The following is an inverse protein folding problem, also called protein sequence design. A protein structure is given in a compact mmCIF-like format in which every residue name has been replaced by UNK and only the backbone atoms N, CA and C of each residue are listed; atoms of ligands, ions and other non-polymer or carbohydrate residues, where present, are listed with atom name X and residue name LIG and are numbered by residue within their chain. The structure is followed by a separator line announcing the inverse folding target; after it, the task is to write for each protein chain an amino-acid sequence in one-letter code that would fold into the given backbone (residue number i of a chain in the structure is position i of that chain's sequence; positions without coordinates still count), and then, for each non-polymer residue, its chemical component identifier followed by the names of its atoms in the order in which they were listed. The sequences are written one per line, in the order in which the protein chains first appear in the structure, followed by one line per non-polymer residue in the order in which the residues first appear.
data_IF_479865137979
#
_entry.id   IF_479865137979
#
_cell.length_a   1.000
_cell.length_b   1.000
_cell.length_c   1.000
_cell.angle_alpha   90.00
_cell.angle_beta   90.00
_cell.angle_gamma   90.00
#
_symmetry.space_group_name_H-M   'P 1'
#
loop_
_entity.id
_entity.type
_entity.pdbx_description
1 polymer ?
#
# COMPACT_ATOMS: atom_id res chain seq x y z
N UNK A 1 20.32 -45.93 23.41
CA UNK A 1 20.26 -45.51 22.43
C UNK A 1 19.40 -44.20 23.06
N UNK A 2 20.00 -42.70 23.36
CA UNK A 2 19.72 -41.68 22.35
C UNK A 2 19.25 -41.01 21.75
N UNK A 3 18.02 -41.03 21.16
CA UNK A 3 17.43 -40.18 19.84
C UNK A 3 18.14 -38.44 19.92
N UNK A 4 18.71 -37.90 19.28
CA UNK A 4 19.30 -36.44 19.49
C UNK A 4 18.15 -36.26 18.33
N UNK A 5 17.44 -34.90 18.67
CA UNK A 5 16.54 -34.49 18.22
C UNK A 5 17.28 -33.40 17.29
N UNK A 6 17.31 -33.68 15.20
CA UNK A 6 17.47 -32.96 14.86
C UNK A 6 16.62 -31.69 14.05
N UNK A 7 16.32 -31.09 15.22
CA UNK A 7 15.20 -29.65 14.92
C UNK A 7 16.11 -28.65 14.29
N UNK A 8 17.01 -28.24 15.12
CA UNK A 8 17.96 -27.19 15.22
C UNK A 8 18.39 -26.91 13.88
N UNK A 9 19.35 -28.01 12.71
CA UNK A 9 20.03 -27.55 11.62
C UNK A 9 18.87 -27.03 10.17
N UNK A 10 17.82 -27.15 10.54
CA UNK A 10 16.67 -26.70 9.22
C UNK A 10 16.15 -25.47 9.41
N UNK A 11 15.83 -24.41 10.46
CA UNK A 11 15.45 -23.62 10.87
C UNK A 11 16.37 -22.59 9.82
N UNK A 12 18.01 -22.58 10.57
CA UNK A 12 18.38 -21.74 9.94
C UNK A 12 18.87 -21.18 8.52
N UNK A 13 18.59 -22.20 7.51
CA UNK A 13 18.50 -21.94 6.04
C UNK A 13 17.28 -21.73 5.65
N UNK A 14 16.08 -21.38 6.21
CA UNK A 14 14.90 -21.16 5.63
C UNK A 14 15.09 -20.19 6.35
N UNK A 15 15.05 -19.46 6.83
CA UNK A 15 15.58 -17.81 7.32
C UNK A 15 15.80 -17.11 6.57
N UNK A 16 16.98 -17.62 6.16
CA UNK A 16 18.12 -16.75 5.31
C UNK A 16 18.05 -16.83 3.78
N UNK A 17 17.33 -18.27 3.29
CA UNK A 17 16.61 -18.03 2.15
C UNK A 17 15.18 -17.08 1.96
N UNK A 18 14.49 -16.68 2.31
CA UNK A 18 13.67 -16.27 2.56
C UNK A 18 13.93 -14.69 2.65
N UNK A 19 14.71 -14.17 3.34
CA UNK A 19 15.20 -13.03 3.42
C UNK A 19 15.61 -12.71 2.25
N UNK A 20 16.26 -13.42 1.71
CA UNK A 20 17.48 -13.43 0.50
C UNK A 20 16.32 -13.18 -0.91
N UNK A 21 15.28 -13.66 -0.93
CA UNK A 21 13.85 -13.90 -2.22
C UNK A 21 12.96 -12.48 -1.53
N UNK A 22 12.99 -11.93 -0.57
CA UNK A 22 12.15 -10.94 -0.16
C UNK A 22 13.11 -9.69 -0.63
N UNK A 23 14.37 -9.58 -0.55
CA UNK A 23 14.93 -8.79 -0.81
C UNK A 23 15.39 -8.71 -2.37
N UNK A 24 15.33 -9.69 -3.04
CA UNK A 24 15.23 -9.96 -4.49
C UNK A 24 13.83 -9.38 -5.06
N UNK A 25 12.69 -9.56 -4.35
CA UNK A 25 11.65 -9.33 -5.16
C UNK A 25 11.09 -7.88 -4.53
N UNK A 26 11.93 -7.46 -3.90
CA UNK A 26 11.77 -5.85 -3.57
C UNK A 26 12.36 -4.98 -4.54
N UNK A 27 13.64 -5.86 -4.75
CA UNK A 27 14.80 -5.05 -5.55
C UNK A 27 13.74 -5.02 -7.56
N UNK A 28 12.93 -6.01 -7.83
CA UNK A 28 12.52 -6.29 -8.73
C UNK A 28 10.72 -5.64 -9.09
N UNK A 29 10.11 -5.42 -7.93
CA UNK A 29 9.24 -4.48 -7.83
C UNK A 29 9.67 -2.85 -7.76
N UNK A 30 10.66 -2.60 -7.10
CA UNK A 30 11.09 -1.11 -7.29
C UNK A 30 11.53 -1.01 -8.58
N UNK A 31 12.39 -1.72 -9.17
CA UNK A 31 12.42 -1.38 -10.76
C UNK A 31 11.50 -1.33 -11.52
N UNK A 32 10.21 -1.85 -11.55
CA UNK A 32 8.49 -1.37 -12.13
C UNK A 32 8.23 0.02 -11.47
N UNK A 33 8.86 0.59 -10.97
CA UNK A 33 8.24 1.43 -9.69
C UNK A 33 7.28 1.10 -8.64
N UNK A 34 7.28 -0.23 -7.93
CA UNK A 34 6.37 -0.24 -6.84
C UNK A 34 7.71 -0.26 -5.52
N UNK A 35 6.84 1.00 -4.80
CA UNK A 35 8.71 1.35 -3.99
C UNK A 35 8.68 1.27 -2.41
N UNK A 36 6.82 0.82 -2.46
CA UNK A 36 6.26 0.34 -1.03
C UNK A 36 6.61 -0.78 -0.85
N UNK A 37 7.31 -1.12 -0.05
CA UNK A 37 6.98 -2.78 0.39
C UNK A 37 7.18 -3.20 1.64
N UNK A 38 6.45 -4.19 2.40
CA UNK A 38 6.39 -4.09 3.74
C UNK A 38 5.97 -5.60 4.20
N UNK A 39 6.49 -6.61 4.75
CA UNK A 39 5.33 -7.62 5.48
C UNK A 39 5.58 -7.30 6.58
N UNK A 40 4.34 -7.84 6.67
CA UNK A 40 3.59 -8.25 7.76
C UNK A 40 3.48 -9.96 8.61
N UNK A 41 2.68 -10.19 9.73
CA UNK A 41 2.09 -11.14 9.90
C UNK A 41 0.68 -11.35 9.41
N UNK A 42 0.14 -11.82 9.19
CA UNK A 42 -1.45 -11.65 8.85
C UNK A 42 -2.34 -11.85 9.43
N UNK A 43 -2.04 -12.47 10.94
CA UNK A 43 -2.68 -12.16 12.80
C UNK A 43 -3.02 -10.86 12.28
N UNK A 44 -2.10 -9.92 12.67
CA UNK A 44 -2.37 -8.54 12.91
C UNK A 44 -3.54 -7.45 12.49
N UNK A 45 -3.96 -8.07 10.51
CA UNK A 45 -5.03 -7.75 9.70
C UNK A 45 -6.02 -7.83 10.87
N UNK A 46 -5.88 -9.41 10.96
CA UNK A 46 -7.44 -10.63 11.39
C UNK A 46 -7.42 -9.86 12.74
N UNK A 47 -6.71 -9.81 13.48
CA UNK A 47 -7.04 -9.01 15.14
C UNK A 47 -7.36 -8.09 15.14
N UNK A 48 -7.41 -7.11 14.01
CA UNK A 48 -7.25 -5.77 14.06
C UNK A 48 -9.26 -5.01 14.17
N UNK A 49 -9.06 -4.41 15.42
CA UNK A 49 -10.64 -4.36 15.72
C UNK A 49 -11.66 -3.45 14.99
N UNK A 50 -11.35 -2.81 13.66
CA UNK A 50 -12.25 -2.27 12.40
C UNK A 50 -12.48 -3.45 11.52
N UNK A 51 -11.79 -4.41 11.36
CA UNK A 51 -12.52 -5.61 11.04
C UNK A 51 -13.54 -6.51 11.37
N UNK A 52 -13.32 -6.96 12.79
CA UNK A 52 -14.39 -7.47 13.36
C UNK A 52 -15.92 -6.56 13.71
N UNK A 53 -16.12 -5.03 13.50
CA UNK A 53 -17.10 -4.56 13.54
C UNK A 53 -17.35 -4.02 11.99
N UNK A 54 -16.79 -4.42 11.35
CA UNK A 54 -17.08 -3.49 9.72
C UNK A 54 -18.29 -4.57 9.47
N UNK A 55 -19.44 -3.53 8.86
CA UNK A 55 -21.05 -3.38 8.59
C UNK A 55 -20.79 -3.84 6.93
N UNK A 56 -19.72 -3.11 6.41
CA UNK A 56 -19.46 -3.57 4.59
C UNK A 56 -18.43 -4.24 4.25
N UNK A 57 -19.38 -5.37 4.78
CA UNK A 57 -18.36 -7.28 4.34
C UNK A 57 -17.03 -7.25 3.67
N UNK A 58 -16.26 -6.00 4.81
CA UNK A 58 -14.54 -6.58 4.62
C UNK A 58 -14.08 -7.52 5.23
N UNK A 59 -13.53 -8.43 4.08
CA UNK A 59 -13.27 -9.40 4.81
C UNK A 59 -11.78 -9.93 5.81
N UNK A 60 -12.00 -10.92 6.51
CA UNK A 60 -10.59 -11.47 7.27
C UNK A 60 -9.86 -12.26 6.37
N UNK A 61 -8.40 -12.11 6.42
CA UNK A 61 -7.77 -12.70 5.70
C UNK A 61 -7.48 -14.23 5.84
N UNK A 62 -7.55 -15.27 4.85
CA UNK A 62 -7.65 -16.76 5.09
C UNK A 62 -6.92 -17.04 6.47
N UNK A 63 -7.48 -18.33 7.17
CA UNK A 63 -6.60 -18.53 8.17
C UNK A 63 -6.20 -20.09 7.64
N UNK A 64 -6.49 -20.88 6.30
CA UNK A 64 -5.91 -21.94 5.55
C UNK A 64 -5.25 -21.40 4.41
N UNK A 65 -4.60 -21.58 4.46
CA UNK A 65 -3.66 -21.07 2.48
C UNK A 65 -2.94 -22.61 2.34
N UNK A 66 -3.36 -22.87 1.60
CA UNK A 66 -2.89 -24.73 0.89
C UNK A 66 -1.82 -25.59 2.03
N UNK A 67 -0.86 -25.23 2.27
CA UNK A 67 -0.19 -26.62 3.02
C UNK A 67 -0.14 -26.07 4.40
N UNK A 68 0.12 -24.78 4.77
CA UNK A 68 0.37 -24.61 6.29
C UNK A 68 -1.13 -24.29 7.01
N UNK A 69 -1.52 -25.32 8.33
CA UNK A 69 -1.94 -25.85 9.14
C UNK A 69 -3.06 -24.39 10.15
N UNK A 70 -1.82 -23.56 10.49
CA UNK A 70 -2.17 -22.40 11.31
C UNK A 70 -1.54 -20.91 10.14
N UNK A 71 -2.31 -20.52 9.71
CA UNK A 71 -1.85 -18.77 8.66
C UNK A 71 -1.72 -18.07 9.69
N UNK A 72 -2.18 -17.81 11.03
CA UNK A 72 -2.27 -16.49 11.83
C UNK A 72 -0.57 -15.92 11.70
N UNK A 73 0.05 -17.02 11.66
CA UNK A 73 1.75 -16.50 11.66
C UNK A 73 2.20 -16.42 10.09
N UNK A 74 1.30 -16.69 9.19
CA UNK A 74 1.87 -16.64 7.83
C UNK A 74 2.30 -14.90 7.29
N UNK A 75 3.01 -15.14 6.27
CA UNK A 75 3.69 -13.11 5.82
C UNK A 75 2.63 -13.24 4.51
N UNK A 76 2.24 -11.75 4.86
CA UNK A 76 1.54 -10.67 3.97
C UNK A 76 2.92 -9.89 3.58
N UNK A 77 2.56 -9.63 2.23
CA UNK A 77 3.84 -8.11 1.75
C UNK A 77 2.42 -7.50 1.14
N UNK A 78 2.48 -6.41 1.68
CA UNK A 78 1.93 -5.24 1.28
C UNK A 78 2.68 -4.48 -0.25
N UNK A 79 2.45 -4.07 -1.05
CA UNK A 79 2.82 -3.62 -2.23
C UNK A 79 2.56 -2.21 -2.69
N UNK A 80 2.66 -1.26 -2.60
CA UNK A 80 2.40 0.19 -3.02
C UNK A 80 3.84 0.89 -3.83
N UNK A 81 2.71 2.57 -4.27
CA UNK A 81 3.96 3.03 -4.92
C UNK A 81 3.56 4.78 -4.11
N UNK A 82 4.87 5.18 -4.39
CA UNK A 82 5.03 7.05 -4.50
C UNK A 82 4.75 6.93 -5.97
N UNK A 83 5.06 8.80 -5.97
CA UNK A 83 5.38 8.85 -7.48
C UNK A 83 6.59 8.40 -8.52
N UNK A 84 7.26 7.77 -7.61
CA UNK A 84 7.77 6.78 -8.46
C UNK A 84 7.50 6.19 -9.79
N UNK A 85 6.57 5.36 -9.94
CA UNK A 85 5.33 4.55 -10.47
C UNK A 85 5.10 4.86 -12.04
N UNK A 86 5.42 6.55 -11.91
CA UNK A 86 4.62 6.95 -13.15
C UNK A 86 5.54 7.32 -14.25
N UNK A 87 7.00 7.41 -13.91
CA UNK A 87 7.88 7.11 -15.37
C UNK A 87 7.58 5.85 -15.81
N UNK A 88 7.94 4.35 -14.94
CA UNK A 88 7.77 3.17 -15.51
C UNK A 88 6.17 3.16 -16.16
N UNK A 89 5.33 3.35 -15.56
CA UNK A 89 4.72 3.02 -16.10
C UNK A 89 4.28 3.76 -17.62
N UNK A 90 3.98 5.00 -17.38
CA UNK A 90 4.28 5.71 -19.04
C UNK A 90 5.12 5.33 -20.21
N UNK A 91 6.28 5.25 -19.72
CA UNK A 91 7.22 4.31 -20.19
C UNK A 91 6.74 2.89 -21.08
N UNK A 92 6.12 1.68 -20.01
CA UNK A 92 4.95 0.63 -20.71
C UNK A 92 4.31 0.93 -21.35
N UNK A 93 3.49 2.01 -20.66
CA UNK A 93 2.25 2.39 -22.10
C UNK A 93 2.14 2.98 -23.27
N UNK A 94 3.23 3.49 -23.29
CA UNK A 94 3.64 3.86 -24.94
C UNK A 94 4.16 2.97 -25.79
N UNK A 95 5.04 1.66 -25.06
CA UNK A 95 5.11 0.57 -25.69
C UNK A 95 4.49 -0.36 -25.83
N UNK A 96 2.89 -0.25 -25.64
CA UNK A 96 1.95 -1.36 -25.40
C UNK A 96 0.30 -0.68 -26.23
N UNK A 97 0.69 -0.60 -27.46
CA UNK A 97 -0.43 0.46 -27.88
C UNK A 97 -2.12 -0.08 -27.53
N UNK A 98 -1.82 -1.78 -27.64
CA UNK A 98 -3.26 -2.30 -26.76
C UNK A 98 -3.77 -1.84 -25.11
N UNK A 99 -3.05 -1.15 -24.70
CA UNK A 99 -3.01 -0.81 -23.31
C UNK A 99 -3.81 0.82 -23.44
N UNK A 100 -3.87 1.70 -24.43
CA UNK A 100 -4.46 2.80 -25.04
C UNK A 100 -6.19 2.53 -24.80
N UNK A 101 -6.30 1.27 -25.11
CA UNK A 101 -7.74 1.13 -25.61
C UNK A 101 -8.45 0.52 -24.31
N UNK A 102 -7.80 0.13 -23.21
CA UNK A 102 -8.18 -0.45 -21.94
C UNK A 102 -8.78 0.83 -21.11
N UNK A 103 -9.97 0.31 -20.02
CA UNK A 103 -10.38 1.68 -19.23
C UNK A 103 -9.55 1.78 -18.28
N UNK A 104 -8.92 0.71 -17.36
CA UNK A 104 -8.03 0.95 -16.07
C UNK A 104 -6.80 0.72 -16.46
N UNK A 105 -5.86 1.21 -17.44
CA UNK A 105 -4.57 0.64 -18.24
C UNK A 105 -3.76 0.36 -17.27
N UNK A 106 -3.58 1.15 -15.94
CA UNK A 106 -2.97 1.56 -15.15
C UNK A 106 -2.76 0.03 -14.01
N UNK A 107 -4.10 -0.41 -13.64
CA UNK A 107 -4.73 -2.00 -13.02
C UNK A 107 -4.33 -2.63 -13.87
N UNK A 108 -4.23 -2.95 -15.16
CA UNK A 108 -3.31 -3.86 -16.22
C UNK A 108 -1.96 -3.72 -15.93
N UNK A 109 -0.87 -2.74 -15.87
CA UNK A 109 0.07 -2.50 -15.74
C UNK A 109 0.61 -3.34 -14.25
N UNK A 110 -0.01 -2.89 -13.25
CA UNK A 110 0.30 -3.35 -11.96
C UNK A 110 0.36 -4.75 -11.62
N UNK A 111 -0.86 -5.20 -12.43
CA UNK A 111 -1.18 -6.48 -12.01
C UNK A 111 -0.28 -7.37 -12.80
N UNK A 112 0.25 -6.81 -13.71
CA UNK A 112 1.35 -7.73 -14.43
C UNK A 112 2.45 -7.93 -14.13
N UNK A 113 2.75 -6.60 -13.50
CA UNK A 113 4.34 -6.62 -12.78
C UNK A 113 4.29 -7.15 -11.53
N UNK A 114 3.02 -7.01 -11.01
CA UNK A 114 3.37 -7.70 -9.07
C UNK A 114 3.50 -9.06 -9.52
N UNK A 115 2.58 -9.38 -10.63
CA UNK A 115 2.15 -11.08 -10.52
C UNK A 115 4.10 -11.92 -11.14
N UNK A 116 4.00 -10.92 -12.34
CA UNK A 116 5.80 -11.48 -12.92
C UNK A 116 6.86 -11.56 -11.98
N UNK A 117 6.86 -10.16 -11.14
CA UNK A 117 8.08 -10.06 -10.01
C UNK A 117 7.71 -11.36 -9.17
N UNK A 118 6.38 -11.87 -8.87
CA UNK A 118 6.23 -12.71 -7.56
C UNK A 118 6.19 -13.89 -8.48
N UNK A 119 5.84 -14.53 -9.60
CA UNK A 119 6.60 -15.52 -9.95
C UNK A 119 7.79 -16.08 -10.54
N UNK A 120 8.31 -14.59 -10.63
CA UNK A 120 9.87 -14.92 -11.19
C UNK A 120 10.73 -15.03 -9.77
N UNK A 121 10.42 -14.31 -8.83
CA UNK A 121 10.88 -14.74 -7.56
C UNK A 121 10.78 -15.68 -6.70
N UNK A 122 9.51 -16.26 -6.68
CA UNK A 122 9.17 -17.09 -5.83
C UNK A 122 8.38 -18.35 -6.13
N UNK A 123 8.37 -18.27 -7.48
CA UNK A 123 8.02 -19.75 -8.12
C UNK A 123 9.28 -20.26 -8.88
N UNK A 124 10.99 -19.24 -8.83
CA UNK A 124 11.75 -19.47 -9.64
C UNK A 124 12.35 -21.29 -9.69
N UNK A 125 12.16 -22.02 -10.60
CA UNK A 125 11.76 -23.34 -10.91
C UNK A 125 13.64 -24.15 -10.61
N UNK A 126 14.34 -23.13 -10.04
CA UNK A 126 15.87 -23.86 -10.07
C UNK A 126 16.11 -24.73 -8.83
N UNK A 127 15.16 -24.67 -7.94
CA UNK A 127 15.12 -24.57 -6.60
C UNK A 127 14.14 -25.87 -5.89
N UNK A 128 14.08 -26.47 -4.71
CA UNK A 128 13.07 -27.34 -4.20
C UNK A 128 12.11 -26.43 -3.40
N UNK A 129 12.02 -25.18 -3.15
CA UNK A 129 11.51 -23.89 -1.86
C UNK A 129 10.76 -22.93 -2.80
N UNK A 130 9.96 -23.43 -3.60
CA UNK A 130 8.50 -22.78 -4.31
C UNK A 130 8.00 -22.31 -3.09
N UNK A 131 7.42 -21.06 -2.79
CA UNK A 131 6.40 -20.56 -1.88
C UNK A 131 5.54 -19.99 -2.66
N UNK A 132 4.36 -20.96 -2.16
CA UNK A 132 2.91 -20.85 -2.84
C UNK A 132 2.28 -18.99 -2.66
N UNK A 133 1.64 -18.48 -3.17
CA UNK A 133 1.00 -16.79 -2.93
C UNK A 133 -0.34 -16.84 -3.60
N UNK A 134 -0.77 -16.17 -2.84
CA UNK A 134 -2.01 -15.65 -3.66
C UNK A 134 -1.85 -13.83 -3.45
N UNK A 135 -2.50 -13.28 -4.44
CA UNK A 135 -2.22 -11.65 -4.46
C UNK A 135 -3.85 -10.83 -4.73
N UNK A 136 -4.31 -10.59 -3.84
CA UNK A 136 -4.89 -9.51 -3.51
C UNK A 136 -4.71 -8.47 -4.34
N UNK A 137 -5.79 -7.41 -4.68
CA UNK A 137 -5.77 -6.26 -6.10
C UNK A 137 -6.35 -5.07 -5.21
N UNK A 138 -6.06 -3.80 -4.95
CA UNK A 138 -6.72 -2.68 -4.43
C UNK A 138 -8.12 -2.35 -4.70
N UNK A 139 -8.01 -2.72 -6.57
CA UNK A 139 -9.48 -2.45 -7.15
C UNK A 139 -10.53 -3.82 -6.70
N UNK A 140 -10.26 -4.72 -6.50
CA UNK A 140 -11.28 -5.88 -6.13
C UNK A 140 -12.54 -5.29 -5.54
N UNK A 141 -13.46 -5.32 -5.88
CA UNK A 141 -14.54 -4.98 -5.47
C UNK A 141 -15.55 -6.80 -5.02
N UNK A 142 -15.20 -7.35 -5.36
CA UNK A 142 -16.09 -8.73 -5.30
C UNK A 142 -15.77 -9.20 -3.68
N UNK A 143 -16.92 -9.74 -3.35
CA UNK A 143 -16.77 -9.96 -1.31
C UNK A 143 -15.77 -10.71 -1.04
N UNK A 144 -15.49 -11.94 -2.41
CA UNK A 144 -14.69 -12.66 -1.41
C UNK A 144 -13.09 -12.40 -1.71
N UNK A 145 -12.82 -10.99 -2.22
CA UNK A 145 -11.79 -10.73 -2.40
C UNK A 145 -11.61 -9.05 -1.90
N UNK A 146 -12.38 -8.26 -1.36
CA UNK A 146 -12.38 -6.86 -0.74
C UNK A 146 -12.07 -7.42 0.70
N UNK A 147 -10.78 -6.68 0.95
CA UNK A 147 -9.77 -6.15 1.88
C UNK A 147 -9.89 -4.57 2.08
N UNK A 148 -9.32 -4.54 3.23
CA UNK A 148 -8.98 -2.50 3.85
C UNK A 148 -7.45 -2.81 3.86
N UNK A 149 -6.87 -2.28 2.67
CA UNK A 149 -5.79 -1.75 2.58
C UNK A 149 -5.13 -0.53 2.93
N UNK A 150 -6.26 0.14 3.70
CA UNK A 150 -5.91 0.72 4.85
C UNK A 150 -5.39 0.03 6.52
N UNK A 151 -6.18 -1.26 6.37
CA UNK A 151 -5.60 -1.92 7.56
C UNK A 151 -4.36 -2.31 7.77
N UNK A 152 -4.36 -3.29 6.30
CA UNK A 152 -2.85 -3.24 5.72
C UNK A 152 -1.64 -2.58 6.11
N UNK A 153 -1.73 -1.80 5.35
CA UNK A 153 -0.64 -0.69 5.50
C UNK A 153 -0.49 0.22 7.31
N UNK A 154 -1.59 -0.33 8.21
CA UNK A 154 -1.33 0.15 9.50
C UNK A 154 -0.42 -0.84 10.30
N UNK A 155 -1.43 -2.00 10.07
CA UNK A 155 -0.71 -3.26 10.72
C UNK A 155 0.69 -3.40 10.42
N UNK A 156 1.08 -3.42 8.97
CA UNK A 156 2.74 -3.71 8.75
C UNK A 156 3.09 -2.64 8.99
N UNK A 157 3.01 -1.33 10.01
CA UNK A 157 3.85 -0.57 10.27
C UNK A 157 4.31 0.38 9.10
N UNK A 158 3.88 0.45 7.89
CA UNK A 158 4.28 0.88 6.59
C UNK A 158 3.75 2.29 6.90
N UNK A 159 2.37 2.72 6.98
CA UNK A 159 2.04 4.09 7.25
C UNK A 159 0.80 3.98 8.04
N UNK A 160 0.56 5.06 8.89
CA UNK A 160 -0.57 5.74 9.80
C UNK A 160 -1.61 5.69 9.03
N UNK A 161 -2.70 5.08 9.84
CA UNK A 161 -3.90 5.51 9.17
C UNK A 161 -4.78 6.32 10.17
N UNK A 162 -4.40 7.57 9.89
CA UNK A 162 -5.08 8.79 10.16
C UNK A 162 -6.59 9.17 10.23
N UNK A 163 -7.45 8.79 11.03
CA UNK A 163 -8.62 8.79 11.01
C UNK A 163 -9.28 10.11 10.94
N UNK A 164 -8.86 11.44 10.87
CA UNK A 164 -9.00 12.52 10.52
C UNK A 164 -9.50 12.58 8.90
N UNK A 165 -8.61 12.53 7.88
CA UNK A 165 -8.58 12.44 6.84
C UNK A 165 -9.31 11.26 6.02
N UNK A 166 -9.43 10.25 7.03
CA UNK A 166 -9.59 8.50 6.44
C UNK A 166 -8.31 8.20 5.55
N UNK A 167 -7.11 8.67 5.53
CA UNK A 167 -5.88 8.40 4.80
C UNK A 167 -5.13 8.04 5.11
N UNK A 168 -3.91 6.85 4.70
CA UNK A 168 -2.81 6.12 5.08
C UNK A 168 -1.88 7.53 5.01
N UNK A 169 -1.02 7.65 5.70
CA UNK A 169 0.48 8.64 5.95
C UNK A 169 1.77 7.82 6.19
N UNK A 170 2.06 8.04 4.97
CA UNK A 170 3.39 7.31 4.99
C UNK A 170 4.53 8.08 5.35
N UNK A 171 5.70 7.63 6.46
CA UNK A 171 6.17 8.76 6.85
C UNK A 171 7.34 9.47 5.99
N UNK A 172 7.75 9.09 4.86
CA UNK A 172 8.34 9.84 4.11
C UNK A 172 7.71 10.56 2.93
N UNK A 173 7.04 9.77 2.01
CA UNK A 173 5.82 10.66 1.28
C UNK A 173 4.49 11.41 1.84
N UNK A 174 3.97 11.08 3.24
CA UNK A 174 2.44 11.65 3.77
C UNK A 174 1.59 10.97 2.74
N UNK A 175 0.41 11.46 2.32
CA UNK A 175 -0.50 11.24 1.88
C UNK A 175 0.12 10.89 0.24
N UNK A 176 0.88 10.72 -0.24
CA UNK A 176 1.46 10.78 -1.20
C UNK A 176 2.36 9.30 -1.88
N UNK A 177 0.87 8.51 -1.81
CA UNK A 177 1.19 7.25 -1.85
C UNK A 177 -0.31 6.16 -2.42
N UNK A 178 -0.10 5.64 -3.06
CA UNK A 178 -1.08 4.29 -3.51
C UNK A 178 -1.00 3.00 -2.82
N UNK A 179 -1.96 2.09 -1.80
CA UNK A 179 -1.42 0.38 -1.73
C UNK A 179 -2.32 -0.08 -3.20
N UNK A 180 -1.01 -1.02 -3.77
CA UNK A 180 -1.87 -1.72 -4.97
C UNK A 180 -1.83 -3.13 -4.69
N UNK A 181 -1.07 -3.80 -4.33
CA UNK A 181 -1.59 -5.38 -3.92
C UNK A 181 -1.09 -5.90 -2.37
N UNK A 182 -1.30 -6.99 -2.45
CA UNK A 182 -1.32 -7.85 -0.96
C UNK A 182 -1.04 -9.31 -1.69
N UNK A 183 0.47 -9.47 -1.16
CA UNK A 183 0.41 -10.93 -1.32
C UNK A 183 0.36 -11.41 -0.55
N UNK A 184 0.04 -13.05 0.20
CA UNK A 184 -0.09 -13.45 0.85
C UNK A 184 0.61 -15.11 0.80
N UNK A 185 1.72 -15.23 1.74
CA UNK A 185 2.65 -16.27 1.20
C UNK A 185 2.42 -17.62 1.99
N UNK A 186 2.54 -18.81 1.61
CA UNK A 186 2.94 -20.35 2.03
C UNK A 186 4.06 -19.93 2.92
N UNK A 187 4.42 -19.23 3.49
CA UNK A 187 5.31 -18.91 4.34
C UNK A 187 5.19 -18.50 6.13
N UNK A 188 6.07 -18.87 6.75
CA UNK A 188 5.62 -18.37 8.28
C UNK A 188 6.47 -16.69 8.15
N UNK A 189 5.79 -16.06 8.66
CA UNK A 189 6.39 -15.08 9.08
C UNK A 189 7.09 -14.70 10.20
N UNK A 190 8.23 -14.53 9.91
CA UNK A 190 9.60 -14.58 10.63
C UNK A 190 9.99 -12.40 11.03
N UNK A 191 9.99 -12.28 12.15
CA UNK A 191 10.56 -10.86 12.32
C UNK A 191 11.68 -10.81 12.41
N UNK A 192 12.11 -10.82 10.94
CA UNK A 192 13.14 -10.16 10.36
C UNK A 192 13.34 -9.31 10.66
N UNK A 193 14.11 -8.58 11.30
CA UNK A 193 14.71 -7.34 11.73
C UNK A 193 16.03 -7.28 10.97
N UNK A 194 15.32 -7.04 9.32
CA UNK A 194 16.27 -6.86 8.81
C UNK A 194 16.24 -5.37 8.68
N UNK A 195 17.27 -5.02 9.34
CA UNK A 195 18.30 -4.05 9.40
C UNK A 195 19.09 -3.69 7.70
N UNK A 196 19.05 -4.56 7.04
CA UNK A 196 19.75 -4.03 5.81
C UNK A 196 18.91 -3.90 4.46
N UNK A 197 17.42 -3.80 4.38
CA UNK A 197 16.08 -3.53 3.92
C UNK A 197 16.38 -1.97 3.97
N UNK A 198 16.23 -1.10 3.41
CA UNK A 198 15.66 0.43 4.08
C UNK A 198 14.09 0.15 4.19
N UNK A 199 14.43 -0.52 5.72
CA UNK A 199 13.12 -0.01 6.02
C UNK A 199 12.68 1.38 6.98
N UNK A 200 11.53 1.55 6.20
CA UNK A 200 10.83 2.62 6.15
C UNK A 200 10.96 2.84 7.69
N UNK A 201 11.51 3.90 8.28
CA UNK A 201 11.26 3.92 9.93
C UNK A 201 10.15 3.41 10.62
N UNK A 202 9.87 2.26 11.13
CA UNK A 202 8.42 1.14 11.76
C UNK A 202 8.20 2.61 13.02
N UNK A 203 7.14 3.74 12.08
CA UNK A 203 6.94 4.10 13.83
C UNK A 203 5.83 3.30 14.57
N UNK A 204 5.99 3.55 15.98
CA UNK A 204 5.01 3.47 16.91
C UNK A 204 4.43 4.28 17.20
N UNK A 205 3.96 5.52 16.82
CA UNK A 205 3.28 6.83 17.78
C UNK A 205 3.13 7.72 16.10
N UNK A 206 1.83 8.08 16.18
CA UNK A 206 1.30 8.75 14.73
C UNK A 206 1.88 10.51 15.23
N UNK A 207 1.82 10.76 16.84
CA UNK A 207 2.26 12.29 17.09
C UNK A 207 3.93 12.55 17.04
N UNK A 208 4.67 11.13 17.02
CA UNK A 208 6.26 11.56 16.68
C UNK A 208 6.32 11.43 15.69
N UNK A 209 6.01 10.55 14.39
CA UNK A 209 6.04 10.96 12.92
C UNK A 209 5.42 12.54 12.42
N UNK A 210 4.48 13.30 12.71
CA UNK A 210 3.82 14.25 12.71
C UNK A 210 5.02 15.36 13.07
N UNK A 211 5.18 15.06 14.52
CA UNK A 211 6.58 16.45 15.05
C UNK A 211 7.64 16.39 14.26
N UNK A 212 8.51 15.00 13.53
CA UNK A 212 9.84 14.88 12.76
C UNK A 212 9.29 16.08 11.44
N UNK A 213 8.32 15.27 11.21
CA UNK A 213 7.68 15.91 9.61
C UNK A 213 7.26 17.47 9.58
N UNK A 214 7.12 17.67 10.46
CA UNK A 214 6.77 19.41 10.61
C UNK A 214 8.03 20.43 10.19
N UNK A 215 7.18 21.14 9.53
CA UNK A 215 8.18 22.47 9.24
C UNK A 215 8.37 23.87 9.77
N UNK A 216 7.02 24.00 10.35
CA UNK A 216 6.80 25.22 11.04
C UNK A 216 6.84 24.80 13.14
N UNK A 217 7.45 25.38 13.52
CA UNK A 217 7.17 25.37 14.93
C UNK A 217 6.02 26.20 15.78
N UNK A 218 5.57 27.25 14.83
CA UNK A 218 4.67 27.69 15.55
C UNK A 218 3.09 27.26 15.46
N UNK A 219 3.37 26.37 14.62
CA UNK A 219 1.65 25.28 14.35
C UNK A 219 1.88 24.43 15.21
N UNK A 220 0.77 24.34 16.11
CA UNK A 220 0.45 22.90 16.89
C UNK A 220 -0.11 22.14 15.90
N UNK A 221 -0.08 20.52 16.27
CA UNK A 221 -0.64 19.54 15.65
C UNK A 221 -2.34 19.55 15.76
N UNK A 222 -2.86 20.02 16.99
CA UNK A 222 -4.28 20.11 17.11
C UNK A 222 -4.79 21.44 16.14
N UNK A 223 -4.16 22.44 15.89
CA UNK A 223 -4.29 23.10 14.50
C UNK A 223 -4.74 23.31 13.27
N UNK A 224 -3.28 21.99 13.15
CA UNK A 224 -2.89 20.88 11.75
C UNK A 224 -4.28 20.70 11.50
N UNK A 225 -5.02 19.86 12.28
CA UNK A 225 -6.03 18.55 12.37
C UNK A 225 -7.30 19.38 12.11
N UNK A 226 -7.61 20.30 13.48
CA UNK A 226 -8.71 21.39 12.81
C UNK A 226 -8.90 21.48 11.11
N UNK A 227 -7.99 22.17 10.91
CA UNK A 227 -7.56 22.27 9.31
C UNK A 227 -8.25 21.62 8.27
N UNK A 228 -7.57 20.19 8.43
CA UNK A 228 -7.69 19.31 8.10
C UNK A 228 -8.91 18.68 7.44
N UNK A 229 -9.94 18.71 9.26
CA UNK A 229 -10.91 18.45 9.22
C UNK A 229 -11.29 19.48 8.34
N UNK A 230 -11.51 20.43 8.78
CA UNK A 230 -12.65 21.63 7.55
C UNK A 230 -12.21 21.12 6.45
N UNK A 231 -11.38 20.89 5.53
CA UNK A 231 -11.36 20.24 4.04
C UNK A 231 -12.11 19.09 4.14
N UNK A 232 -11.94 18.08 5.07
CA UNK A 232 -12.70 16.80 4.88
C UNK A 232 -14.24 17.24 4.90
N UNK A 233 -14.94 17.87 5.68
CA UNK A 233 -16.30 18.26 5.57
C UNK A 233 -16.77 18.91 4.73
N UNK A 234 -15.90 19.86 3.96
CA UNK A 234 -16.10 20.60 2.41
C UNK A 234 -16.10 19.68 1.44
N UNK A 235 -15.27 18.54 1.35
CA UNK A 235 -15.42 17.61 0.62
C UNK A 235 -16.44 16.74 0.54
N UNK A 236 -16.93 16.06 2.47
CA UNK A 236 -18.22 15.30 2.19
C UNK A 236 -19.41 15.65 2.21
N UNK A 237 -19.24 16.86 2.53
CA UNK A 237 -20.50 17.90 1.92
C UNK A 237 -21.17 17.84 0.71
N UNK A 238 -19.95 18.25 -0.52
CA UNK A 238 -20.15 18.15 -1.56
C UNK A 238 -20.37 16.79 -2.55
N UNK A 239 -19.95 15.53 -1.95
CA UNK A 239 -20.40 14.62 -1.88
C UNK A 239 -21.73 13.93 -1.74
N UNK A 240 -22.65 14.92 -1.24
CA UNK A 240 -23.65 14.31 -0.08
C UNK A 240 -25.14 14.57 -1.57
N UNK A 241 -25.78 14.04 -2.25
CA UNK A 241 -26.47 13.90 -3.84
C UNK A 241 -28.21 15.13 -3.15
N UNK A 242 -28.38 15.39 -1.30
CA UNK A 242 -29.41 16.01 -0.78
C UNK A 242 -28.63 17.55 -0.44
N UNK A 243 -27.42 17.44 -0.75
CA UNK A 243 -26.56 18.85 -0.33
C UNK A 243 -27.02 20.28 -1.22
N UNK A 244 -27.29 21.19 -0.75
CA UNK A 244 -28.40 22.41 -1.42
C UNK A 244 -26.70 23.65 -1.61
N UNK A 245 -25.79 23.02 -1.14
CA UNK A 245 -24.49 23.41 -1.13
C UNK A 245 -24.31 23.43 -2.78
N UNK A 246 -24.35 24.93 -3.16
CA UNK A 246 -23.47 24.96 -4.56
C UNK A 246 -22.30 24.51 -4.86
N UNK A 247 -21.81 23.56 -4.72
CA UNK A 247 -20.80 22.55 -5.12
C UNK A 247 -20.70 23.14 -6.55
N UNK A 248 -19.76 23.69 -6.88
CA UNK A 248 -18.99 24.22 -8.14
C UNK A 248 -19.20 23.12 -8.85
N UNK A 249 -19.51 22.78 -9.91
CA UNK A 249 -20.48 21.70 -10.56
C UNK A 249 -19.36 20.61 -11.00
N UNK A 250 -20.08 19.54 -10.44
CA UNK A 250 -19.89 18.26 -10.53
C UNK A 250 -18.39 18.05 -11.11
N UNK A 251 -18.18 18.49 -12.06
CA UNK A 251 -16.77 18.28 -12.71
C UNK A 251 -15.69 18.90 -12.19
N UNK A 252 -15.40 19.36 -10.94
CA UNK A 252 -14.84 19.37 -9.80
C UNK A 252 -14.58 19.03 -8.36
N UNK A 253 -15.44 18.36 -8.32
CA UNK A 253 -15.52 17.64 -6.90
C UNK A 253 -14.46 17.01 -6.79
N UNK A 254 -13.02 16.33 -7.89
CA UNK A 254 -11.83 15.78 -7.19
C UNK A 254 -10.91 16.40 -6.58
N UNK A 255 -11.12 18.09 -7.02
CA UNK A 255 -10.41 19.10 -6.51
C UNK A 255 -10.35 18.82 -4.91
N UNK A 256 -11.43 19.16 -4.75
CA UNK A 256 -11.95 19.01 -2.82
C UNK A 256 -10.96 17.54 -2.25
N UNK A 257 -11.20 16.84 -2.36
CA UNK A 257 -10.35 15.46 -2.05
C UNK A 257 -9.06 15.66 -2.33
N UNK A 258 -8.42 16.36 -2.99
CA UNK A 258 -7.06 16.95 -3.74
C UNK A 258 -6.58 17.60 -2.68
N UNK A 259 -7.50 18.89 -2.59
CA UNK A 259 -7.28 19.72 -0.96
C UNK A 259 -6.98 18.88 0.23
N UNK A 260 -7.91 18.37 0.02
CA UNK A 260 -7.75 17.52 1.56
C UNK A 260 -6.32 16.54 1.87
N UNK A 261 -5.55 16.10 0.82
CA UNK A 261 -4.37 15.22 0.71
C UNK A 261 -3.38 16.65 0.89
N UNK A 262 -3.05 17.70 0.04
CA UNK A 262 -2.64 18.79 -0.37
C UNK A 262 -2.77 19.29 1.45
N UNK A 263 -3.74 19.64 2.56
CA UNK A 263 -3.97 20.15 3.44
C UNK A 263 -2.78 19.35 4.16
N UNK A 264 -2.92 17.48 4.38
CA UNK A 264 -2.17 16.61 5.16
C UNK A 264 -0.72 16.80 5.07
N UNK A 265 -0.06 17.73 4.07
CA UNK A 265 1.14 17.94 3.04
C UNK A 265 2.00 19.23 3.30
N UNK A 266 1.23 19.76 2.94
CA UNK A 266 1.76 21.54 2.95
C UNK A 266 2.42 21.55 4.44
N UNK A 267 2.19 21.46 5.24
CA UNK A 267 2.62 22.01 6.94
C UNK A 267 4.19 20.87 6.98
N UNK A 268 4.34 19.57 6.17
CA UNK A 268 5.38 18.80 6.61
C UNK A 268 6.63 18.89 5.24
N UNK A 269 7.15 18.01 5.32
CA UNK A 269 8.23 17.53 4.72
C UNK A 269 7.27 16.70 3.44
N UNK A 270 6.40 16.11 3.40
CA UNK A 270 5.57 15.49 2.29
C UNK A 270 5.57 16.49 1.52
N UNK A 271 5.23 17.48 1.18
CA UNK A 271 4.90 18.49 0.21
C UNK A 271 5.96 18.02 -1.11
N UNK A 272 7.03 17.78 -0.70
CA UNK A 272 8.34 17.65 -1.88
C UNK A 272 7.80 16.26 -2.69
N UNK A 273 6.68 15.22 -1.97
CA UNK A 273 6.30 14.32 -2.75
C UNK A 273 5.43 13.84 -3.35
N UNK A 274 4.68 14.70 -3.84
CA UNK A 274 3.66 15.72 -4.57
C UNK A 274 4.05 14.95 -6.12
N UNK A 275 2.94 14.29 -6.46
CA UNK A 275 2.49 13.72 -7.80
C UNK A 275 2.49 14.75 -8.61
N UNK A 276 3.14 14.76 -9.64
CA UNK A 276 3.45 15.78 -10.66
C UNK A 276 2.03 16.08 -11.25
N UNK A 277 1.52 17.25 -12.04
CA UNK A 277 0.39 17.58 -12.54
C UNK A 277 -0.17 16.43 -13.70
N UNK A 278 0.79 15.94 -14.38
CA UNK A 278 -0.03 14.91 -15.06
C UNK A 278 -0.34 13.76 -14.24
N UNK A 279 0.27 12.85 -13.52
CA UNK A 279 0.05 11.94 -12.27
C UNK A 279 -1.34 12.47 -11.57
N UNK A 280 -1.51 13.22 -10.81
CA UNK A 280 -2.43 13.93 -10.65
C UNK A 280 -3.56 13.84 -11.19
N UNK A 281 -3.83 14.63 -12.47
CA UNK A 281 -5.28 15.32 -13.29
C UNK A 281 -5.18 13.45 -13.84
N UNK A 282 -4.61 12.53 -13.94
CA UNK A 282 -4.78 11.04 -14.39
C UNK A 282 -5.62 10.43 -13.45
N UNK A 283 -4.72 9.95 -12.00
CA UNK A 283 -5.77 9.90 -10.53
C UNK A 283 -6.85 9.86 -10.03
N UNK A 284 -7.24 11.67 -10.43
CA UNK A 284 -8.42 11.99 -9.90
C UNK A 284 -9.02 12.23 -10.98
N UNK A 285 -9.52 12.06 -12.15
CA UNK A 285 -9.76 11.75 -13.55
C UNK A 285 -10.10 10.75 -14.36
N UNK A 286 -9.33 10.11 -14.13
CA UNK A 286 -9.18 8.66 -15.37
C UNK A 286 -8.89 9.11 -16.33
N UNK A 287 -8.66 10.07 -16.51
CA UNK A 287 -8.50 10.95 -17.93
C UNK A 287 -7.57 11.02 -18.94
N UNK A 288 -7.25 9.65 -20.03
CA UNK A 288 -6.03 9.30 -20.57
C UNK A 288 -4.89 10.00 -21.25
N UNK A 289 -5.69 10.83 -21.72
CA UNK A 289 -4.80 12.24 -21.97
C UNK A 289 -3.93 12.72 -21.52
N UNK A 290 -3.94 12.27 -20.28
CA UNK A 290 -2.49 13.06 -19.17
C UNK A 290 -1.48 11.83 -19.39
N UNK A 291 -1.31 10.58 -20.15
CA UNK A 291 -0.91 9.53 -20.10
C UNK A 291 0.45 9.93 -21.57
N UNK A 292 -0.64 10.99 -22.42
CA UNK A 292 0.49 11.35 -23.83
C UNK A 292 1.07 12.98 -23.33
N UNK A 293 1.19 13.15 -22.56
CA UNK A 293 1.40 14.88 -21.62
C UNK A 293 3.16 14.68 -21.14
N UNK A 294 4.15 13.35 -21.37
CA UNK A 294 5.61 13.11 -21.34
C UNK A 294 6.59 14.23 -21.56
#
# INVERSE_FOLDING_TARGET
MAKMDNSNETSIDSEQVFGKLFGKLSEELQNVGLDIIEQFPMRDYNKYPKIEQNSLQIKKLPEKFRNISDMSDSTGILIGNSRHLWKPFLKYFQTHPDLQSIEHPLDVYVTQMVRQCCDHVLNNDLKKDRIGFEIYYSYEMSKDRLISFQTVAHVSKNSFFYNTPHLCLHPIYGPWIAFRALVLLDHKYQDNNLKDVKSVARFEDLNQMLSNNLLSKDLTLETIDKQIQEKMNLALNCNNPKSDVNCVGNKRKWKLWLNVRDECSKYFKWHAHRYDQSQLLYHYTGDKKYLFTS
#
